data_IF_768618759983
#
_entry.id   IF_768618759983
#
_cell.length_a   1.000
_cell.length_b   1.000
_cell.length_c   1.000
_cell.angle_alpha   90.00
_cell.angle_beta   90.00
_cell.angle_gamma   90.00
#
_symmetry.space_group_name_H-M   'P 1'
#
loop_
_entity.id
_entity.type
_entity.pdbx_description
1 polymer ?
#
# COMPACT_ATOMS: atom_id res chain seq x y z
N UNK A 1 70.54 22.73 3.82
CA UNK A 1 69.02 22.85 4.02
C UNK A 1 67.92 21.83 3.53
N UNK A 2 67.39 20.72 4.09
CA UNK A 2 66.98 19.60 3.46
C UNK A 2 65.43 20.02 3.73
N UNK A 3 64.46 20.03 2.13
CA UNK A 3 63.29 20.45 2.46
C UNK A 3 62.26 19.27 2.32
N UNK A 4 61.78 18.66 3.22
CA UNK A 4 60.59 17.64 3.70
C UNK A 4 59.63 17.82 2.56
N UNK A 5 59.23 16.70 1.93
CA UNK A 5 58.52 16.69 0.94
C UNK A 5 57.09 15.73 1.58
N UNK A 6 56.16 16.32 2.01
CA UNK A 6 54.92 15.65 2.64
C UNK A 6 54.30 14.74 1.40
N UNK A 7 54.42 13.52 1.63
CA UNK A 7 53.04 13.09 0.57
C UNK A 7 51.77 12.60 1.11
N UNK A 8 50.53 13.54 0.94
CA UNK A 8 49.78 13.22 1.78
C UNK A 8 48.78 11.85 0.96
N UNK A 9 48.47 10.87 1.80
CA UNK A 9 48.02 9.85 1.51
C UNK A 9 46.22 9.93 1.21
N UNK A 10 45.82 10.08 -0.03
CA UNK A 10 44.64 9.98 -0.30
C UNK A 10 43.77 8.86 -0.32
N UNK A 11 42.99 8.20 1.03
CA UNK A 11 42.76 7.42 0.85
C UNK A 11 41.11 7.19 0.55
N UNK A 12 41.09 6.65 -0.60
CA UNK A 12 39.49 6.82 -1.29
C UNK A 12 38.63 5.73 -0.31
N UNK A 13 37.88 5.86 0.20
CA UNK A 13 36.99 5.09 0.97
C UNK A 13 35.60 4.48 0.05
N UNK A 14 35.89 3.89 -0.49
CA UNK A 14 34.58 2.99 -1.36
C UNK A 14 34.06 2.69 -0.74
N UNK A 15 32.62 3.56 -0.64
CA UNK A 15 31.82 3.10 0.34
C UNK A 15 30.67 1.93 -0.75
N UNK A 16 30.77 0.50 -0.82
CA UNK A 16 30.18 -0.43 -0.99
C UNK A 16 28.90 0.08 -0.64
N UNK A 17 27.93 0.60 -1.01
CA UNK A 17 26.24 0.13 -1.30
C UNK A 17 25.95 -1.62 -0.88
N UNK A 18 25.90 -1.77 0.25
CA UNK A 18 25.29 -2.70 0.55
C UNK A 18 24.16 -2.95 0.08
N UNK A 19 24.12 -3.58 -1.41
CA UNK A 19 22.70 -4.67 -1.95
C UNK A 19 22.25 -5.14 -0.93
N UNK A 20 21.17 -4.60 -0.12
CA UNK A 20 20.91 -5.57 1.10
C UNK A 20 19.77 -6.70 0.20
N UNK A 21 19.80 -7.94 1.11
CA UNK A 21 19.70 -9.22 0.37
C UNK A 21 18.02 -8.42 0.28
N UNK A 22 17.38 -9.26 -0.73
CA UNK A 22 16.12 -8.55 -1.16
C UNK A 22 14.76 -9.40 0.24
N UNK A 23 14.02 -8.67 0.86
CA UNK A 23 13.26 -9.00 1.88
C UNK A 23 12.34 -10.00 0.82
N UNK A 24 12.09 -11.06 1.11
CA UNK A 24 10.99 -11.69 0.39
C UNK A 24 9.75 -11.63 1.31
N UNK A 25 8.34 -11.43 0.75
CA UNK A 25 7.25 -10.73 0.80
C UNK A 25 7.01 -11.76 0.61
N UNK A 26 5.09 -11.96 1.20
CA UNK A 26 3.87 -12.52 0.58
C UNK A 26 2.99 -11.38 0.30
N UNK A 27 2.84 -11.51 -0.53
CA UNK A 27 1.35 -10.37 -1.61
C UNK A 27 0.11 -11.09 -1.21
N UNK A 28 -0.73 -10.96 -0.67
CA UNK A 28 -2.04 -11.57 -0.67
C UNK A 28 -2.98 -10.42 -2.05
N UNK A 29 -2.97 -10.87 -3.36
CA UNK A 29 -3.27 -9.99 -4.50
C UNK A 29 -4.85 -10.27 -4.45
N UNK A 30 -5.96 -9.53 -4.48
CA UNK A 30 -6.87 -9.08 -4.54
C UNK A 30 -7.19 -9.29 -6.70
N UNK A 31 -8.34 -10.32 -6.85
CA UNK A 31 -8.95 -10.06 -8.78
C UNK A 31 -10.06 -10.25 -8.40
N UNK A 32 -10.69 -10.19 -9.82
CA UNK A 32 -12.44 -10.29 -9.88
C UNK A 32 -13.22 -9.86 -8.90
N UNK A 33 -14.02 -10.39 -8.06
CA UNK A 33 -14.98 -10.12 -7.05
C UNK A 33 -14.75 -10.70 -5.20
N UNK A 34 -13.99 -11.52 -5.60
CA UNK A 34 -13.84 -12.62 -4.69
C UNK A 34 -12.70 -13.10 -4.49
N UNK A 35 -11.61 -13.17 -5.12
CA UNK A 35 -10.85 -14.01 -5.50
C UNK A 35 -8.96 -13.29 -4.87
N UNK A 36 -8.54 -14.33 -3.98
CA UNK A 36 -7.16 -14.00 -3.24
C UNK A 36 -6.13 -14.99 -4.41
N UNK A 37 -4.82 -14.44 -4.43
CA UNK A 37 -4.02 -15.20 -4.74
C UNK A 37 -2.57 -14.59 -3.97
N UNK A 38 -2.16 -15.75 -3.35
CA UNK A 38 -0.44 -15.53 -2.82
C UNK A 38 0.32 -15.04 -3.80
N UNK A 39 1.30 -14.32 -3.70
CA UNK A 39 2.33 -13.81 -4.58
C UNK A 39 3.63 -13.71 -3.79
N UNK A 40 4.66 -14.92 -4.40
CA UNK A 40 5.90 -14.93 -3.59
C UNK A 40 6.45 -13.69 -4.35
N UNK A 41 6.74 -12.96 -4.02
CA UNK A 41 8.34 -11.69 -3.96
C UNK A 41 9.29 -11.92 -4.90
N UNK A 42 9.94 -13.11 -3.89
CA UNK A 42 11.90 -13.36 -4.26
C UNK A 42 11.39 -14.33 -5.57
N UNK A 43 10.28 -15.19 -5.94
CA UNK A 43 9.91 -16.04 -6.45
C UNK A 43 9.33 -15.52 -7.97
N UNK A 44 8.90 -14.62 -7.64
CA UNK A 44 7.93 -14.12 -8.75
C UNK A 44 6.67 -15.35 -9.19
N UNK A 45 6.28 -15.72 -8.23
CA UNK A 45 5.12 -17.00 -8.38
C UNK A 45 3.88 -16.28 -7.62
N UNK A 46 2.53 -16.74 -8.21
CA UNK A 46 1.65 -16.72 -7.52
C UNK A 46 1.36 -17.96 -7.27
N UNK A 47 0.65 -18.35 -5.85
CA UNK A 47 0.24 -19.53 -5.68
C UNK A 47 -1.01 -19.96 -6.22
N UNK A 48 -1.63 -20.58 -5.44
CA UNK A 48 -3.24 -20.88 -6.17
C UNK A 48 -4.16 -19.95 -5.83
N UNK A 49 -5.07 -19.34 -6.58
CA UNK A 49 -6.09 -18.85 -6.24
C UNK A 49 -7.30 -19.14 -5.66
N UNK A 50 -7.69 -18.76 -4.25
CA UNK A 50 -8.80 -19.22 -3.44
C UNK A 50 -9.79 -18.07 -3.79
N UNK A 51 -11.14 -18.44 -4.04
CA UNK A 51 -12.16 -17.58 -3.59
C UNK A 51 -12.94 -17.48 -2.31
N UNK A 52 -12.88 -16.22 -2.07
CA UNK A 52 -13.24 -15.90 -0.33
C UNK A 52 -14.40 -16.82 -0.68
N UNK A 53 -14.76 -17.43 1.16
CA UNK A 53 -16.16 -17.75 1.24
C UNK A 53 -16.40 -17.35 2.61
N UNK A 54 -17.91 -17.49 2.63
CA UNK A 54 -18.59 -16.84 3.72
C UNK A 54 -18.74 -15.49 3.36
N UNK A 55 -18.06 -14.79 2.22
CA UNK A 55 -18.57 -13.46 2.51
C UNK A 55 -19.65 -13.72 1.44
N UNK A 56 -20.50 -12.15 1.46
CA UNK A 56 -21.57 -11.88 0.45
C UNK A 56 -21.44 -10.28 -0.38
N UNK A 57 -21.12 -10.05 -1.35
CA UNK A 57 -21.09 -9.11 -2.36
C UNK A 57 -19.57 -9.25 -2.78
N UNK A 58 -19.20 -8.04 -3.50
CA UNK A 58 -18.10 -7.70 -4.31
C UNK A 58 -16.81 -7.09 -2.52
N UNK A 59 -15.83 -7.74 -3.31
CA UNK A 59 -14.35 -7.07 -2.18
C UNK A 59 -14.08 -5.73 -2.85
N UNK A 60 -14.04 -4.91 -2.08
CA UNK A 60 -13.86 -3.34 -2.28
C UNK A 60 -12.21 -3.33 -1.83
N UNK A 61 -11.75 -4.32 -1.49
CA UNK A 61 -10.00 -3.95 -0.83
C UNK A 61 -9.77 -4.80 0.35
N UNK A 62 -8.69 -4.83 0.30
CA UNK A 62 -8.07 -6.31 1.81
C UNK A 62 -6.86 -5.31 2.38
N UNK A 63 -6.82 -5.66 3.59
CA UNK A 63 -5.51 -4.82 4.22
C UNK A 63 -5.33 -5.67 5.19
N UNK A 64 -4.26 -6.71 5.75
CA UNK A 64 -3.54 -6.87 7.13
C UNK A 64 -3.87 -6.09 8.19
N UNK A 65 -4.13 -6.13 9.29
CA UNK A 65 -4.16 -5.30 10.38
C UNK A 65 -3.15 -5.44 11.50
N UNK A 66 -2.36 -4.64 11.55
CA UNK A 66 -1.21 -5.29 12.30
C UNK A 66 -1.21 -5.04 13.99
N UNK A 67 -2.34 -4.65 14.68
CA UNK A 67 -2.71 -4.89 15.97
C UNK A 67 -3.01 -6.21 15.81
N UNK A 68 -3.30 -7.58 14.84
CA UNK A 68 -3.60 -8.72 15.05
C UNK A 68 -3.04 -9.53 14.31
N UNK A 69 -2.88 -9.22 13.31
CA UNK A 69 -1.90 -10.05 11.79
C UNK A 69 -3.26 -10.32 10.77
N UNK A 70 -4.13 -10.24 10.99
CA UNK A 70 -5.58 -10.99 9.95
C UNK A 70 -5.43 -10.03 8.91
N UNK A 71 -6.03 -10.78 7.83
CA UNK A 71 -6.11 -10.25 6.66
C UNK A 71 -7.76 -9.85 7.29
N UNK A 72 -7.84 -8.74 6.97
CA UNK A 72 -9.09 -8.10 6.70
C UNK A 72 -9.87 -7.78 5.12
N UNK A 73 -10.88 -8.08 5.49
CA UNK A 73 -11.84 -7.73 3.54
C UNK A 73 -13.29 -6.61 3.92
N UNK A 74 -12.68 -6.16 3.35
CA UNK A 74 -14.23 -4.81 2.93
C UNK A 74 -15.39 -4.66 1.70
N UNK A 75 -15.97 -5.27 1.67
CA UNK A 75 -17.26 -5.09 0.59
C UNK A 75 -17.60 -3.82 0.65
N UNK A 76 -17.62 -4.21 -0.76
CA UNK A 76 -18.43 -2.50 -1.54
C UNK A 76 -20.05 -2.14 -0.80
N UNK A 77 -20.58 -3.05 -0.18
CA UNK A 77 -21.59 -2.46 1.00
C UNK A 77 -21.22 -2.04 2.30
N UNK A 78 -19.59 -1.50 2.44
CA UNK A 78 -19.13 -1.35 3.79
C UNK A 78 -19.05 -2.24 5.06
N UNK A 79 -19.47 -3.70 4.72
CA UNK A 79 -19.86 -4.54 5.54
C UNK A 79 -18.06 -4.98 5.72
N UNK A 80 -17.11 -4.95 6.78
CA UNK A 80 -15.96 -5.45 7.05
C UNK A 80 -16.02 -7.16 7.44
N UNK A 81 -14.66 -7.43 7.34
CA UNK A 81 -14.77 -9.54 7.09
C UNK A 81 -13.29 -9.26 7.77
N UNK A 82 -13.19 -10.35 8.40
CA UNK A 82 -11.95 -11.39 8.59
C UNK A 82 -11.77 -12.52 7.97
N UNK A 83 -10.39 -12.74 7.20
CA UNK A 83 -9.86 -13.90 6.12
C UNK A 83 -8.87 -14.60 6.41
N UNK A 84 -9.34 -15.95 6.92
CA UNK A 84 -8.36 -16.64 6.98
C UNK A 84 -7.49 -17.16 5.92
N UNK A 85 -6.11 -18.26 6.35
CA UNK A 85 -5.87 -18.40 5.20
C UNK A 85 -6.08 -19.52 4.19
N UNK A 86 -7.15 -20.03 4.82
CA UNK A 86 -8.46 -21.18 4.18
C UNK A 86 -9.35 -20.51 2.83
N UNK A 87 -8.97 -18.90 3.17
CA UNK A 87 -9.95 -18.06 2.57
C UNK A 87 -11.36 -17.85 2.92
N UNK A 88 -11.71 -18.28 4.28
CA UNK A 88 -12.66 -18.02 5.34
C UNK A 88 -13.09 -17.30 5.52
N UNK A 89 -14.03 -16.05 5.12
CA UNK A 89 -14.32 -15.27 5.78
C UNK A 89 -15.24 -15.04 7.37
N UNK A 90 -15.17 -13.85 8.19
CA UNK A 90 -15.94 -13.75 9.17
C UNK A 90 -16.42 -12.80 9.30
N UNK A 91 -17.65 -12.56 9.21
CA UNK A 91 -17.80 -10.89 9.68
C UNK A 91 -17.68 -10.50 10.77
N UNK A 92 -16.68 -9.01 10.65
CA UNK A 92 -16.33 -8.29 11.79
C UNK A 92 -17.27 -7.59 12.30
N UNK A 93 -17.78 -6.41 11.67
CA UNK A 93 -18.65 -5.22 11.25
C UNK A 93 -18.93 -4.69 10.28
N UNK A 94 -19.79 -3.07 10.58
CA UNK A 94 -20.42 -2.66 8.98
C UNK A 94 -20.67 -1.31 9.56
N UNK A 95 -19.12 -0.57 8.46
CA UNK A 95 -18.77 1.07 8.34
C UNK A 95 -20.42 1.70 8.29
N UNK A 96 -20.78 2.67 9.19
CA UNK A 96 -21.70 3.80 9.42
C UNK A 96 -21.85 4.51 8.03
N UNK A 97 -20.56 4.75 7.73
CA UNK A 97 -20.77 5.36 6.50
C UNK A 97 -20.17 4.76 5.07
N UNK A 98 -20.55 4.92 4.07
CA UNK A 98 -19.87 3.97 2.99
C UNK A 98 -19.74 4.57 1.55
N UNK A 99 -18.39 4.49 1.21
CA UNK A 99 -18.14 5.19 0.19
C UNK A 99 -19.19 5.08 -1.20
N UNK A 100 -19.30 6.20 -2.30
CA UNK A 100 -20.53 6.34 -3.54
C UNK A 100 -19.90 4.80 -4.50
N UNK A 101 -20.71 4.35 -4.40
CA UNK A 101 -20.77 3.24 -5.64
C UNK A 101 -19.98 3.26 -7.16
N UNK A 102 -19.84 4.72 -7.25
CA UNK A 102 -18.70 5.01 -8.77
C UNK A 102 -17.39 5.07 -7.84
N UNK A 103 -17.17 5.12 -6.94
CA UNK A 103 -15.77 5.34 -6.25
C UNK A 103 -15.18 4.26 -6.02
N UNK A 104 -13.92 4.03 -6.84
CA UNK A 104 -12.97 2.93 -6.50
C UNK A 104 -12.33 3.29 -4.97
N UNK A 105 -12.78 1.62 -4.42
CA UNK A 105 -11.76 2.27 -2.76
C UNK A 105 -10.15 1.75 -2.42
N UNK A 106 -9.68 2.42 -1.95
CA UNK A 106 -8.45 2.14 -1.36
C UNK A 106 -8.41 1.76 0.37
N UNK A 107 -8.07 0.61 0.58
CA UNK A 107 -8.30 0.58 1.79
C UNK A 107 -6.75 0.10 2.80
N UNK A 108 -6.29 0.45 3.83
CA UNK A 108 -5.27 0.28 4.35
C UNK A 108 -5.53 0.43 5.89
N UNK A 109 -4.87 -0.23 7.33
CA UNK A 109 -4.81 -0.15 8.44
C UNK A 109 -3.33 1.00 8.87
N UNK A 110 -3.58 2.16 9.39
CA UNK A 110 -3.04 2.74 9.79
C UNK A 110 -2.42 2.14 11.19
N UNK A 111 -1.08 1.52 11.55
CA UNK A 111 -0.74 1.10 12.57
C UNK A 111 -0.59 1.07 13.98
N UNK A 112 -0.40 2.81 14.18
CA UNK A 112 -0.50 3.72 14.97
C UNK A 112 -1.59 3.89 14.89
N UNK A 113 -2.58 4.61 14.59
CA UNK A 113 -4.14 4.66 15.06
C UNK A 113 -4.78 3.52 15.22
N UNK A 114 -4.32 2.58 14.87
CA UNK A 114 -5.30 1.05 15.03
C UNK A 114 -6.47 1.47 14.32
N UNK A 115 -6.91 1.99 13.01
CA UNK A 115 -8.19 2.11 12.71
C UNK A 115 -7.58 2.20 10.61
N UNK A 116 -8.92 1.50 9.91
CA UNK A 116 -8.72 1.37 8.81
C UNK A 116 -9.31 2.38 7.71
N UNK A 117 -8.30 2.63 7.24
CA UNK A 117 -8.25 4.24 6.37
C UNK A 117 -9.46 3.56 5.00
N UNK A 118 -9.93 4.24 4.72
CA UNK A 118 -10.98 4.41 3.62
C UNK A 118 -10.99 5.48 2.77
N UNK A 119 -9.88 5.33 0.91
CA UNK A 119 -10.05 6.47 0.77
C UNK A 119 -11.58 6.15 -0.75
N UNK A 120 -11.58 7.15 -0.77
CA UNK A 120 -12.62 6.92 -2.10
C UNK A 120 -11.75 7.74 -3.82
N UNK A 121 -11.94 7.04 -4.95
CA UNK A 121 -11.51 8.04 -6.14
C UNK A 121 -12.03 8.74 -6.25
N UNK A 122 -12.83 9.15 -6.17
CA UNK A 122 -13.41 10.99 -5.75
C UNK A 122 -13.06 11.44 -4.44
N UNK A 123 -11.86 11.26 -3.81
CA UNK A 123 -11.61 12.21 -2.60
C UNK A 123 -11.95 12.14 -1.48
N UNK A 124 -13.56 11.39 -1.57
CA UNK A 124 -13.37 10.58 0.17
C UNK A 124 -12.77 10.26 0.97
N UNK A 125 -12.73 10.38 1.86
CA UNK A 125 -11.65 10.05 3.29
C UNK A 125 -12.32 9.69 4.70
N UNK A 126 -12.56 8.53 4.15
CA UNK A 126 -13.22 7.60 5.78
C UNK A 126 -11.77 6.75 7.02
N UNK A 127 -12.12 7.37 7.79
CA UNK A 127 -11.20 6.50 8.79
C UNK A 127 -12.27 5.60 9.70
N UNK A 128 -12.10 4.40 9.76
CA UNK A 128 -13.04 4.00 10.61
C UNK A 128 -12.61 2.56 11.52
N UNK A 129 -13.19 1.79 12.85
CA UNK A 129 -13.01 1.39 13.99
C UNK A 129 -13.25 0.31 13.88
N UNK A 130 -12.85 -0.60 13.18
CA UNK A 130 -13.53 -1.97 12.51
C UNK A 130 -13.63 -2.80 13.64
N UNK A 131 -13.39 -2.14 15.16
CA UNK A 131 -14.17 -3.08 16.05
C UNK A 131 -15.80 -3.10 16.22
N UNK A 132 -16.46 -1.86 15.78
CA UNK A 132 -17.67 -1.42 16.03
C UNK A 132 -18.15 -0.69 14.48
N UNK A 133 -17.46 -1.09 13.44
CA UNK A 133 -17.96 -0.02 12.11
C UNK A 133 -17.82 1.48 12.05
N UNK A 134 -17.91 2.37 13.73
CA UNK A 134 -17.44 3.78 13.60
C UNK A 134 -17.21 3.92 12.12
N UNK A 135 -17.34 4.56 11.50
CA UNK A 135 -16.90 5.69 10.44
C UNK A 135 -16.75 6.87 10.73
N UNK A 136 -15.75 7.82 10.39
CA UNK A 136 -15.15 9.04 10.97
C UNK A 136 -14.98 9.80 9.13
N UNK A 137 -16.09 11.05 8.87
CA UNK A 137 -15.26 11.44 7.86
C UNK A 137 -14.61 12.27 7.98
N UNK A 138 -13.11 12.31 7.24
CA UNK A 138 -12.06 13.04 7.40
C UNK A 138 -12.39 14.50 6.54
N UNK A 139 -11.14 15.26 5.87
CA UNK A 139 -11.37 16.11 5.47
C UNK A 139 -11.09 15.53 4.10
N UNK A 140 -11.82 16.19 2.80
CA UNK A 140 -11.52 16.05 1.43
C UNK A 140 -10.68 16.09 1.29
N UNK A 141 -9.95 14.69 -0.31
CA UNK A 141 -8.71 15.07 -0.63
C UNK A 141 -8.67 16.01 -1.31
N UNK A 142 -7.57 17.03 -0.99
CA UNK A 142 -6.60 17.90 -1.68
C UNK A 142 -5.52 17.88 -2.09
N UNK A 143 -5.00 18.70 -3.34
CA UNK A 143 -3.82 19.10 -3.59
C UNK A 143 -3.00 20.45 -2.08
N UNK A 144 -2.25 20.87 -1.66
CA UNK A 144 -1.61 21.24 -0.80
C UNK A 144 -1.66 22.31 -1.88
N UNK A 145 -1.53 23.67 -0.67
CA UNK A 145 -1.49 25.14 -1.78
C UNK A 145 0.10 25.67 -2.17
N UNK A 146 0.61 24.59 -1.83
CA UNK A 146 2.39 24.91 -2.01
C UNK A 146 2.67 23.86 -3.29
N UNK A 147 1.53 22.47 -3.50
CA UNK A 147 2.17 21.49 -4.62
C UNK A 147 1.82 22.36 -5.65
N UNK A 148 2.39 21.49 -6.76
CA UNK A 148 2.23 21.80 -7.78
C UNK A 148 0.84 21.77 -8.88
N UNK A 149 0.27 20.30 -8.32
CA UNK A 149 -1.58 20.47 -8.55
C UNK A 149 -2.05 21.04 -7.76
N UNK A 150 -1.79 22.13 -7.31
CA UNK A 150 -2.96 22.59 -6.48
C UNK A 150 -4.04 22.88 -7.48
N UNK A 151 -5.39 22.54 -6.52
CA UNK A 151 -6.99 22.54 -7.60
C UNK A 151 -7.02 21.75 -8.70
N UNK A 152 -6.30 20.94 -8.23
CA UNK A 152 -6.57 19.63 -9.16
C UNK A 152 -7.46 18.55 -8.24
N UNK A 153 -8.41 17.91 -8.79
CA UNK A 153 -8.89 16.84 -8.47
C UNK A 153 -8.27 15.58 -8.29
N UNK A 154 -7.76 15.34 -6.99
CA UNK A 154 -7.04 13.87 -6.81
C UNK A 154 -8.08 12.61 -7.32
N UNK A 155 -7.13 11.56 -7.87
CA UNK A 155 -8.07 10.44 -7.63
C UNK A 155 -6.97 8.80 -7.24
N UNK A 156 -6.98 9.16 -6.57
CA UNK A 156 -6.53 8.00 -5.39
C UNK A 156 -7.02 6.69 -5.80
N UNK A 157 -6.15 5.86 -6.50
CA UNK A 157 -6.15 4.57 -6.76
C UNK A 157 -5.89 3.19 -6.01
N UNK A 158 -5.10 3.85 -5.26
CA UNK A 158 -4.50 2.64 -3.80
C UNK A 158 -3.16 3.64 -2.51
N UNK A 159 -2.75 3.00 -1.66
CA UNK A 159 -2.27 3.78 -0.78
C UNK A 159 -2.49 2.60 0.25
N UNK A 160 -0.91 3.15 1.07
CA UNK A 160 -0.81 2.24 2.29
C UNK A 160 0.30 3.14 3.30
N UNK A 161 0.16 2.95 4.41
CA UNK A 161 1.17 3.40 5.50
C UNK A 161 2.06 2.24 5.87
N UNK A 162 3.40 3.06 5.92
CA UNK A 162 4.71 2.87 6.63
C UNK A 162 4.78 2.31 8.04
N UNK A 163 5.63 1.15 8.47
CA UNK A 163 5.76 0.78 10.14
C UNK A 163 4.41 -0.04 9.89
N UNK A 164 3.85 -0.87 9.26
CA UNK A 164 3.15 -1.63 9.10
C UNK A 164 3.44 -2.75 10.30
N UNK A 165 3.55 -2.40 11.26
CA UNK A 165 3.91 -3.78 12.74
C UNK A 165 3.20 -2.83 14.01
N UNK A 166 3.10 -4.41 14.89
CA UNK A 166 2.77 -3.56 15.84
C UNK A 166 2.92 -3.10 16.97
N UNK A 167 2.44 -2.10 17.75
CA UNK A 167 2.77 -1.22 18.77
C UNK A 167 3.65 0.06 17.96
N UNK A 168 3.82 0.20 16.55
CA UNK A 168 4.57 1.30 16.05
C UNK A 168 3.99 2.56 16.74
N UNK A 169 4.77 4.08 16.57
CA UNK A 169 4.40 5.02 16.96
C UNK A 169 4.12 6.23 15.83
N UNK A 170 4.97 5.90 15.02
CA UNK A 170 5.04 6.72 13.88
C UNK A 170 4.15 6.19 12.57
N UNK A 171 4.01 6.52 11.41
CA UNK A 171 3.57 6.21 10.70
C UNK A 171 3.39 7.29 9.30
N UNK A 172 3.27 6.99 7.79
CA UNK A 172 3.43 8.10 6.62
C UNK A 172 2.45 7.28 5.56
N UNK A 173 1.24 7.89 5.68
CA UNK A 173 0.40 7.44 4.89
C UNK A 173 0.57 7.95 3.32
N UNK A 174 1.35 6.96 2.27
CA UNK A 174 1.55 7.28 0.97
C UNK A 174 0.62 6.83 0.02
N UNK A 175 0.08 7.41 -1.14
CA UNK A 175 -0.92 6.55 -2.10
C UNK A 175 -0.74 6.94 -3.63
N UNK A 176 -0.73 6.54 -4.40
CA UNK A 176 -0.90 6.45 -6.07
C UNK A 176 -2.31 7.43 -6.53
N UNK A 177 -2.05 8.04 -6.89
CA UNK A 177 -2.91 9.16 -7.84
C UNK A 177 -2.69 8.73 -9.29
N UNK A 178 -4.10 7.75 -9.72
CA UNK A 178 -4.25 7.48 -11.10
C UNK A 178 -3.91 8.40 -11.98
N UNK A 179 -4.59 9.85 -11.72
CA UNK A 179 -4.73 10.40 -12.99
C UNK A 179 -3.44 11.16 -13.36
N UNK A 180 -2.61 11.06 -12.22
CA UNK A 180 -0.95 11.87 -12.70
C UNK A 180 -0.17 10.99 -12.76
N UNK A 181 0.22 9.73 -12.21
CA UNK A 181 0.16 8.71 -12.24
C UNK A 181 1.88 8.95 -11.61
N UNK A 182 1.76 9.23 -10.13
CA UNK A 182 2.36 9.72 -9.00
C UNK A 182 2.28 9.05 -7.76
N UNK A 183 3.32 8.79 -6.90
CA UNK A 183 3.58 8.36 -5.71
C UNK A 183 3.41 9.88 -4.79
N UNK A 184 2.08 9.81 -4.04
CA UNK A 184 1.67 11.16 -3.17
C UNK A 184 2.23 10.60 -1.68
N UNK A 185 2.04 11.83 -0.81
CA UNK A 185 2.12 11.78 0.69
C UNK A 185 0.99 12.43 1.10
N UNK A 186 0.00 12.03 1.65
CA UNK A 186 -0.77 12.28 2.41
C UNK A 186 -0.52 12.53 4.00
N UNK A 187 -0.34 14.10 4.26
CA UNK A 187 0.56 15.09 5.83
C UNK A 187 -0.46 16.16 5.84
N UNK A 188 -1.24 16.09 6.70
CA UNK A 188 -1.78 15.08 7.94
C UNK A 188 -2.97 14.42 7.13
N UNK A 189 -3.10 13.10 7.23
CA UNK A 189 -3.90 12.10 6.78
C UNK A 189 -5.19 12.52 7.16
N UNK A 190 -5.67 13.10 8.23
CA UNK A 190 -7.15 13.36 8.24
C UNK A 190 -7.54 14.76 7.69
N UNK A 191 -6.59 15.87 7.57
CA UNK A 191 -6.84 16.76 6.29
C UNK A 191 -7.24 16.67 5.49
N UNK A 192 -6.54 15.30 4.78
CA UNK A 192 -6.75 15.45 3.08
C UNK A 192 -6.12 15.78 2.35
N UNK A 193 -4.85 16.15 3.07
CA UNK A 193 -3.64 17.46 1.95
C UNK A 193 -2.54 16.54 1.36
N UNK A 194 -2.99 16.74 -0.16
CA UNK A 194 -1.82 16.12 -0.36
C UNK A 194 -0.43 16.14 -0.86
N UNK A 195 0.72 15.80 -0.82
CA UNK A 195 1.77 16.46 -1.57
C UNK A 195 2.47 15.66 -2.36
N UNK A 196 2.58 15.90 -3.69
CA UNK A 196 3.46 15.28 -4.72
C UNK A 196 5.00 14.81 -4.22
N UNK A 197 5.23 13.46 -4.69
CA UNK A 197 6.63 12.88 -4.37
C UNK A 197 7.32 13.15 -5.48
N UNK A 198 6.57 12.33 -6.40
CA UNK A 198 7.20 11.76 -7.55
C UNK A 198 6.68 10.59 -8.50
N UNK A 199 6.87 11.38 -10.04
CA UNK A 199 6.34 10.27 -10.77
C UNK A 199 6.45 8.94 -10.64
N UNK A 200 5.83 8.00 -10.98
CA UNK A 200 6.19 6.31 -11.30
C UNK A 200 7.04 6.05 -12.02
N UNK A 201 6.81 6.55 -13.29
CA UNK A 201 7.67 6.50 -14.35
C UNK A 201 7.30 5.44 -14.77
N UNK A 202 6.06 4.35 -14.73
CA UNK A 202 5.14 3.38 -15.29
C UNK A 202 3.77 4.23 -15.30
N UNK A 203 2.65 3.40 -16.12
CA UNK A 203 1.72 3.60 -16.64
C UNK A 203 0.51 2.95 -16.40
N UNK A 204 0.44 1.74 -15.48
CA UNK A 204 -0.30 0.19 -15.51
C UNK A 204 -2.01 0.82 -15.71
N UNK A 205 -2.63 0.18 -16.19
CA UNK A 205 -4.22 -0.12 -16.46
C UNK A 205 -4.77 0.22 -15.11
N UNK A 206 -4.23 -0.70 -14.32
CA UNK A 206 -4.24 -1.04 -12.60
C UNK A 206 -3.71 -0.92 -12.14
N UNK A 207 -3.86 -0.61 -10.93
CA UNK A 207 -2.61 -0.40 -9.70
C UNK A 207 -2.73 -0.66 -8.08
N UNK A 208 -2.08 -1.92 -8.14
CA UNK A 208 -2.12 -2.46 -6.68
C UNK A 208 -1.16 -1.74 -6.02
N UNK A 209 -1.11 -1.42 -4.43
CA UNK A 209 0.26 -0.94 -3.82
C UNK A 209 -0.05 -0.96 -2.57
N UNK A 210 1.05 -1.54 -1.95
CA UNK A 210 1.20 -1.73 -0.20
C UNK A 210 2.56 -1.73 0.21
N UNK A 211 2.84 -1.01 1.39
CA UNK A 211 4.17 -1.06 2.26
C UNK A 211 4.08 -2.11 2.82
N UNK A 212 5.39 -2.85 2.64
CA UNK A 212 5.83 -4.07 3.65
C UNK A 212 6.88 -3.29 4.54
N UNK A 213 6.59 -3.38 5.96
CA UNK A 213 7.71 -3.19 6.83
C UNK A 213 8.79 -4.81 7.34
N UNK A 214 9.84 -4.56 7.05
CA UNK A 214 10.57 -5.44 7.45
C UNK A 214 10.74 -5.41 8.69
N UNK A 215 11.62 -6.84 9.32
CA UNK A 215 12.17 -7.24 10.63
C UNK A 215 13.08 -6.24 11.19
N UNK A 216 13.83 -5.45 10.21
CA UNK A 216 15.35 -4.25 10.44
C UNK A 216 14.56 -3.10 10.02
N UNK A 217 13.26 -2.97 10.02
CA UNK A 217 12.45 -1.93 10.28
C UNK A 217 12.33 -0.96 9.02
N UNK A 218 13.07 -1.67 8.20
CA UNK A 218 13.08 -0.87 6.69
C UNK A 218 11.62 -1.36 5.99
N UNK A 219 11.28 -0.13 5.00
CA UNK A 219 10.04 0.13 4.58
C UNK A 219 10.40 -0.58 2.89
N UNK A 220 9.44 -1.50 2.22
CA UNK A 220 9.35 -1.65 1.04
C UNK A 220 7.83 -1.10 0.24
N UNK A 221 7.72 -0.37 -0.36
CA UNK A 221 6.91 -0.41 -1.63
C UNK A 221 6.96 -1.14 -2.04
N UNK A 222 5.69 -1.92 -2.35
CA UNK A 222 5.66 -3.02 -3.54
C UNK A 222 4.07 -2.38 -4.21
N UNK A 223 4.07 -2.40 -5.88
CA UNK A 223 3.60 -1.83 -6.63
C UNK A 223 3.05 -2.88 -7.31
N UNK A 224 2.29 -3.57 -7.56
CA UNK A 224 1.85 -4.62 -8.54
C UNK A 224 0.56 -3.87 -9.97
N UNK A 225 1.73 -4.05 -11.22
CA UNK A 225 0.66 -3.55 -12.40
C UNK A 225 0.69 -4.16 -13.20
N UNK A 226 -0.50 -4.42 -14.32
CA UNK A 226 -0.40 -5.30 -15.54
C UNK A 226 0.74 -6.65 -15.41
N UNK A 227 0.15 -7.49 -14.52
CA UNK A 227 1.04 -8.53 -14.17
C UNK A 227 2.76 -8.48 -13.78
N UNK A 228 3.18 -7.39 -13.70
CA UNK A 228 4.61 -6.86 -13.44
C UNK A 228 4.72 -6.28 -12.00
N UNK A 229 5.87 -6.66 -11.69
CA UNK A 229 6.22 -6.32 -9.59
C UNK A 229 7.07 -5.35 -9.74
N UNK A 230 6.65 -3.91 -9.19
CA UNK A 230 7.67 -3.26 -9.09
C UNK A 230 8.14 -2.86 -7.26
N UNK A 231 9.47 -2.52 -7.05
CA UNK A 231 9.76 -1.90 -6.00
C UNK A 231 9.49 -0.10 -6.06
N UNK A 232 8.76 0.64 -5.22
CA UNK A 232 8.23 2.18 -5.31
C UNK A 232 9.46 2.34 -4.59
N UNK A 233 9.87 3.67 -4.75
CA UNK A 233 11.20 4.48 -3.71
C UNK A 233 10.14 5.52 -3.17
N UNK A 234 10.33 5.08 -1.65
CA UNK A 234 9.02 6.46 -0.97
C UNK A 234 10.12 7.33 -1.51
N UNK A 235 10.69 7.70 -1.31
CA UNK A 235 11.83 9.05 -0.86
C UNK A 235 11.33 10.15 -2.75
N UNK A 236 11.49 9.61 -3.88
CA UNK A 236 11.49 9.79 -5.24
C UNK A 236 10.24 9.61 -6.04
N UNK A 237 9.03 8.48 -5.18
CA UNK A 237 8.01 7.97 -6.49
C UNK A 237 8.55 7.16 -7.46
N UNK A 238 9.79 6.67 -8.12
CA UNK A 238 10.41 6.18 -9.13
C UNK A 238 9.93 4.99 -8.67
N UNK A 239 8.89 3.84 -9.87
CA UNK A 239 8.96 2.74 -9.72
C UNK A 239 10.10 1.60 -10.46
N UNK A 240 10.58 0.91 -10.00
CA UNK A 240 11.68 -0.15 -10.66
C UNK A 240 11.07 -1.52 -10.81
N UNK A 241 10.83 -1.83 -12.06
CA UNK A 241 10.52 -3.11 -12.36
C UNK A 241 11.96 -4.17 -11.59
N UNK A 242 11.02 -5.40 -10.46
CA UNK A 242 11.51 -6.28 -10.35
C UNK A 242 11.06 -7.87 -11.19
N UNK A 243 10.31 -7.74 -11.65
CA UNK A 243 10.06 -8.94 -12.89
C UNK A 243 8.76 -9.14 -13.02
N UNK A 244 8.09 -10.04 -13.89
CA UNK A 244 6.74 -10.10 -14.16
C UNK A 244 6.22 -11.61 -13.51
N UNK A 245 4.87 -11.53 -12.64
CA UNK A 245 4.68 -12.66 -11.86
C UNK A 245 3.65 -13.49 -12.74
N UNK A 246 4.52 -15.01 -12.35
CA UNK A 246 3.79 -16.16 -13.30
C UNK A 246 3.06 -16.55 -12.66
N UNK A 247 1.98 -17.12 -12.94
CA UNK A 247 0.88 -18.18 -12.55
C UNK A 247 -0.27 -17.26 -12.20
N UNK A 248 0.01 -15.76 -12.05
CA UNK A 248 -1.37 -14.93 -11.71
C UNK A 248 -2.60 -14.67 -12.87
N UNK A 249 -3.61 -14.57 -12.64
CA UNK A 249 -4.77 -14.58 -13.14
C UNK A 249 -5.86 -13.91 -12.77
N UNK A 250 -6.08 -12.73 -14.02
CA UNK A 250 -7.04 -11.70 -14.08
C UNK A 250 -6.10 -10.33 -13.80
N UNK A 251 -6.78 -9.35 -13.49
CA UNK A 251 -5.86 -7.97 -13.27
C UNK A 251 -6.44 -8.12 -11.47
N UNK A 252 -5.07 -7.41 -11.12
CA UNK A 252 -5.05 -7.34 -9.22
C UNK A 252 -5.70 -6.15 -9.65
N UNK A 253 -6.60 -6.02 -8.40
CA UNK A 253 -7.08 -4.56 -8.30
C UNK A 253 -6.71 -3.89 -6.23
N UNK A 254 -6.08 -4.95 -5.72
CA UNK A 254 -5.54 -4.53 -4.34
C UNK A 254 -4.58 -5.29 -3.96
N UNK A 255 -3.73 -5.27 -3.38
CA UNK A 255 -2.66 -6.31 -2.76
C UNK A 255 -2.26 -6.33 -1.03
N UNK A 256 -1.89 -7.10 -0.01
CA UNK A 256 -1.42 -6.69 1.08
C UNK A 256 -0.66 -7.53 1.18
N UNK A 257 0.42 -6.72 2.08
CA UNK A 257 1.65 -7.50 2.43
C UNK A 257 1.16 -8.61 3.63
N UNK A 258 1.35 -9.80 3.92
CA UNK A 258 1.42 -10.71 4.57
C UNK A 258 2.39 -10.48 5.98
N UNK A 259 1.89 -11.07 6.68
CA UNK A 259 2.81 -11.16 7.90
C UNK A 259 4.25 -12.61 7.42
N UNK A 260 4.91 -11.99 8.04
CA UNK A 260 6.32 -12.93 7.71
C UNK A 260 5.65 -14.42 8.46
N UNK A 261 6.12 -15.30 8.24
CA UNK A 261 5.39 -16.72 8.84
C UNK A 261 6.54 -17.04 10.00
#
# INVERSE_FOLDING_TARGET
MFRTTRIALLTATALAAGLGAGQAATLAALTGDDVLTMIDTATLKAGKSVKVSGISGKIAGVDVRPADGMLYALTTDGTIWTVDAAGKATMKSKMDTVLAASAMATVDFNPAADRLRVIGSDGTNLRVNVEDGKTTVDGKLKFAEADMHKGEAPMIVAGAYTNSVKGTKETVLYDIDGTIGALIKQAPPNDGVLGAVGKLGVTPKAVAFDIETGADGGNVGWLLGDGALYKVDLASGKATMVGKITGLSGSVRDIAAMPAM
#
